data_IF_097138773981
#
_entry.id   IF_097138773981
#
_cell.length_a   1.000
_cell.length_b   1.000
_cell.length_c   1.000
_cell.angle_alpha   90.00
_cell.angle_beta   90.00
_cell.angle_gamma   90.00
#
_symmetry.space_group_name_H-M   'P 1'
#
loop_
_entity.id
_entity.type
_entity.pdbx_description
1 polymer ?
#
# COMPACT_ATOMS: atom_id res chain seq x y z
N UNK A 1 0.38 -2.01 -5.40
CA UNK A 1 1.39 -1.20 -7.07
C UNK A 1 2.28 -0.20 -6.42
N UNK A 2 3.59 0.02 -6.61
CA UNK A 2 3.90 1.47 -6.06
C UNK A 2 4.97 2.21 -7.28
N UNK A 3 4.92 3.52 -7.45
CA UNK A 3 5.62 4.66 -8.31
C UNK A 3 6.00 5.26 -7.81
N UNK A 4 7.19 6.23 -8.04
CA UNK A 4 8.22 7.51 -7.30
C UNK A 4 8.17 8.19 -8.36
N UNK A 5 7.58 9.43 -8.09
CA UNK A 5 7.94 10.93 -8.72
C UNK A 5 8.47 11.74 -7.87
N UNK A 6 9.29 12.50 -8.47
CA UNK A 6 10.20 13.85 -7.52
C UNK A 6 10.39 13.28 -6.29
N UNK A 7 10.72 12.01 -5.81
CA UNK A 7 10.87 12.13 -4.40
C UNK A 7 9.43 11.95 -3.40
N UNK A 8 8.70 11.87 -4.55
CA UNK A 8 7.40 10.90 -3.90
C UNK A 8 6.66 9.83 -3.80
N UNK A 9 6.68 8.49 -3.29
CA UNK A 9 6.69 7.13 -3.53
C UNK A 9 4.89 7.44 -3.79
N UNK A 10 4.19 6.57 -4.33
CA UNK A 10 3.07 6.30 -4.42
C UNK A 10 2.89 5.11 -4.09
N UNK A 11 1.79 4.41 -2.93
CA UNK A 11 1.56 3.18 -2.46
C UNK A 11 -0.07 2.96 -3.21
N UNK A 12 -0.25 2.14 -3.60
CA UNK A 12 -1.77 1.29 -3.80
C UNK A 12 -2.07 -0.01 -3.54
N UNK A 13 -2.86 0.42 -2.65
CA UNK A 13 -3.70 -1.13 -2.07
C UNK A 13 -4.50 -1.48 -3.09
N UNK A 14 -4.77 -2.65 -3.79
CA UNK A 14 -5.01 -3.38 -4.67
C UNK A 14 -6.05 -4.11 -4.71
N UNK A 15 -6.86 -4.35 -3.57
CA UNK A 15 -8.08 -5.35 -3.47
C UNK A 15 -9.43 -4.48 -3.34
N UNK A 16 -9.98 -4.08 -4.90
CA UNK A 16 -10.91 -2.84 -4.57
C UNK A 16 -12.40 -3.38 -4.60
N UNK A 17 -12.59 -4.90 -4.74
CA UNK A 17 -13.54 -5.85 -4.60
C UNK A 17 -13.60 -5.89 -3.58
N UNK A 18 -12.91 -6.07 -2.33
CA UNK A 18 -13.10 -6.52 -1.28
C UNK A 18 -12.41 -5.31 -0.47
N UNK A 19 -12.67 -3.90 -0.95
CA UNK A 19 -12.66 -2.78 -0.32
C UNK A 19 -11.48 -2.47 0.30
N UNK A 20 -10.33 -3.09 0.15
CA UNK A 20 -9.10 -2.81 0.44
C UNK A 20 -8.39 -3.56 1.56
N UNK A 21 -9.73 -4.42 2.25
CA UNK A 21 -9.65 -5.02 3.01
C UNK A 21 -7.83 -6.15 3.46
N UNK A 22 -7.05 -5.57 4.78
CA UNK A 22 -5.82 -6.45 4.98
C UNK A 22 -6.00 -7.83 5.32
N UNK A 23 -5.89 -8.36 4.81
CA UNK A 23 -5.19 -9.97 4.66
C UNK A 23 -3.71 -10.41 4.99
N UNK A 24 -3.23 -11.10 5.45
CA UNK A 24 -1.88 -11.47 5.51
C UNK A 24 -1.14 -11.50 4.79
N UNK A 25 -1.41 -11.89 3.46
CA UNK A 25 -0.65 -11.79 1.97
C UNK A 25 -0.20 -9.74 1.94
N UNK A 26 -1.94 -9.35 1.58
CA UNK A 26 -1.67 -7.43 1.79
C UNK A 26 -1.07 -7.21 2.71
N UNK A 27 -0.76 -7.44 4.21
CA UNK A 27 0.15 -7.44 5.28
C UNK A 27 1.35 -7.43 4.73
N UNK A 28 1.92 -8.53 4.59
CA UNK A 28 3.58 -9.21 4.30
C UNK A 28 4.29 -8.43 3.01
N UNK A 29 3.34 -7.73 1.61
CA UNK A 29 3.19 -7.12 0.69
C UNK A 29 3.57 -5.90 0.92
N UNK A 30 2.48 -4.50 2.22
CA UNK A 30 2.55 -3.41 2.77
C UNK A 30 4.10 -3.23 3.16
N UNK A 31 4.77 -4.76 4.36
CA UNK A 31 5.63 -4.48 5.20
C UNK A 31 7.03 -4.99 4.04
N UNK A 32 7.11 -5.50 2.74
CA UNK A 32 7.90 -5.64 1.62
C UNK A 32 8.46 -4.00 1.41
N UNK A 33 7.05 -3.44 0.42
CA UNK A 33 7.31 -2.27 -0.01
C UNK A 33 8.02 -1.17 1.35
N UNK A 34 7.28 -1.31 2.60
CA UNK A 34 7.79 -0.22 3.51
C UNK A 34 9.37 -0.59 3.37
N UNK A 35 10.06 -1.95 3.75
CA UNK A 35 10.73 -2.16 3.79
C UNK A 35 12.07 -1.58 2.55
N UNK A 36 10.90 -1.39 1.61
CA UNK A 36 11.98 -0.85 0.50
C UNK A 36 12.22 0.59 0.52
N UNK A 37 10.62 1.10 0.76
CA UNK A 37 10.70 2.17 0.77
C UNK A 37 12.07 2.86 1.66
N UNK A 38 12.17 2.50 2.69
CA UNK A 38 12.65 2.97 4.03
C UNK A 38 14.03 3.35 3.60
N UNK A 39 15.09 2.38 2.54
CA UNK A 39 15.99 2.62 2.34
C UNK A 39 16.07 3.54 1.10
N UNK A 40 15.32 3.59 0.49
CA UNK A 40 15.71 5.23 -0.41
C UNK A 40 15.35 6.83 0.22
N UNK A 41 16.78 7.24 0.33
CA UNK A 41 17.13 7.99 0.94
C UNK A 41 16.74 9.67 -0.49
N UNK A 42 16.37 9.62 -0.97
CA UNK A 42 16.04 10.44 -2.00
C UNK A 42 14.11 10.79 -1.97
N UNK A 43 13.73 10.01 -0.99
CA UNK A 43 12.06 10.18 -1.11
C UNK A 43 11.64 10.58 0.40
N UNK A 44 11.26 11.81 -0.39
CA UNK A 44 10.88 13.35 1.36
C UNK A 44 9.13 12.67 1.22
N UNK A 45 8.27 11.66 0.79
CA UNK A 45 7.11 11.68 1.39
C UNK A 45 6.66 9.97 0.60
N UNK A 46 5.72 9.60 0.88
CA UNK A 46 4.73 8.42 0.54
C UNK A 46 3.34 8.80 1.05
N UNK A 47 2.73 8.90 -0.47
CA UNK A 47 1.22 8.73 -0.47
C UNK A 47 0.60 7.07 -0.42
N UNK A 48 -0.12 6.64 0.79
CA UNK A 48 -1.61 5.76 0.48
C UNK A 48 -2.37 5.77 0.29
N UNK A 49 -2.57 5.02 -1.15
CA UNK A 49 -4.04 5.35 -1.25
C UNK A 49 -4.91 3.37 -1.60
N UNK A 50 -6.27 3.71 -1.39
CA UNK A 50 -6.71 2.51 -1.82
C UNK A 50 -6.83 2.44 -3.88
N UNK A 51 -6.95 1.13 -4.45
CA UNK A 51 -7.79 1.62 -5.82
C UNK A 51 -9.22 1.55 -5.52
N UNK A 52 -10.03 1.72 -5.80
CA UNK A 52 -11.63 1.60 -6.63
C UNK A 52 -12.14 2.95 -5.38
N UNK A 53 -13.60 2.75 -4.92
CA UNK A 53 -14.10 3.45 -3.79
C UNK A 53 -13.47 3.32 -2.08
N UNK A 54 -13.23 2.91 -2.02
CA UNK A 54 -12.60 2.94 -0.16
C UNK A 54 -11.29 2.61 -0.33
N UNK A 55 -10.18 3.78 0.64
CA UNK A 55 -9.76 3.23 1.38
C UNK A 55 -8.55 1.94 1.55
N UNK A 56 -9.37 1.86 2.89
CA UNK A 56 -9.10 -0.13 3.47
C UNK A 56 -10.27 -0.16 4.18
N UNK A 57 -11.11 -1.46 4.15
CA UNK A 57 -11.99 -1.85 5.47
C UNK A 57 -11.53 -1.72 6.74
N UNK A 58 -9.85 -1.65 6.68
CA UNK A 58 -9.19 -2.54 7.98
C UNK A 58 -9.11 -4.12 7.27
N UNK A 59 -9.19 -4.91 9.01
CA UNK A 59 -8.54 -6.69 8.75
C UNK A 59 -9.30 -7.26 8.04
N UNK A 60 -9.18 -8.55 7.04
CA UNK A 60 -9.71 -9.49 6.38
C UNK A 60 -9.22 -10.43 6.77
N UNK A 61 -9.61 -11.03 7.66
CA UNK A 61 -9.30 -12.37 8.27
C UNK A 61 -10.45 -13.63 7.88
N UNK A 62 -11.07 -13.08 7.56
CA UNK A 62 -12.42 -14.42 6.40
C UNK A 62 -12.35 -13.65 5.33
N UNK A 63 -12.06 -15.07 4.24
CA UNK A 63 -12.65 -15.04 3.05
C UNK A 63 -12.36 -16.72 3.11
#
# INVERSE_FOLDING_TARGET
>A
MVSVQAGVATVSLNRPDKHNGMDFAMLDEVLAVQKRLRRDRALRAVILRGEGPSFCAGLDFKA
#
